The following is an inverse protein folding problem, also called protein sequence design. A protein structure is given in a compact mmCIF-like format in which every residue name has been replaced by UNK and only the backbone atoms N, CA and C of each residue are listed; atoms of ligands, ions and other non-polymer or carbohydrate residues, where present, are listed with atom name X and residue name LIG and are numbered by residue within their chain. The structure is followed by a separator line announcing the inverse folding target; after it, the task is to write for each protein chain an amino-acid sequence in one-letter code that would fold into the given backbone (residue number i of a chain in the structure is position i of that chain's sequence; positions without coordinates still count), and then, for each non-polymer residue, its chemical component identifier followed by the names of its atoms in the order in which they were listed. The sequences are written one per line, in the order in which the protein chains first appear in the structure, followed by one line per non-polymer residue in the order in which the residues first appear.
data_IF_114791222936
#
_entry.id   IF_114791222936
#
_cell.length_a   1.000
_cell.length_b   1.000
_cell.length_c   1.000
_cell.angle_alpha   90.00
_cell.angle_beta   90.00
_cell.angle_gamma   90.00
#
_symmetry.space_group_name_H-M   'P 1'
#
loop_
_entity.id
_entity.type
_entity.pdbx_description
1 polymer ?
#
# COMPACT_ATOMS: atom_id res chain seq x y z
N UNK A 1 11.36 1.11 28.95
CA UNK A 1 9.93 1.63 29.96
C UNK A 1 10.46 2.69 30.95
N UNK A 2 9.76 3.77 31.10
CA UNK A 2 10.37 4.62 32.44
C UNK A 2 10.43 3.85 33.22
N UNK A 3 11.34 4.26 34.11
CA UNK A 3 11.50 3.41 35.28
C UNK A 3 11.46 4.44 36.43
N UNK A 4 10.36 3.97 37.47
CA UNK A 4 9.88 5.21 38.62
C UNK A 4 10.99 4.09 40.17
N UNK A 5 11.80 4.83 40.57
CA UNK A 5 12.23 4.64 41.78
C UNK A 5 11.47 4.84 43.01
N UNK A 6 10.26 3.86 43.80
CA UNK A 6 9.68 4.43 44.73
C UNK A 6 10.72 3.62 46.22
N UNK A 7 10.15 4.25 47.01
CA UNK A 7 10.89 3.65 48.65
C UNK A 7 10.37 1.95 48.66
N UNK A 8 9.84 1.65 48.16
CA UNK A 8 9.25 -0.06 48.02
C UNK A 8 10.01 -0.77 46.94
N UNK A 9 10.91 0.28 45.54
CA UNK A 9 11.50 -0.71 44.94
C UNK A 9 11.64 0.39 43.59
N UNK A 10 11.98 -0.76 42.42
CA UNK A 10 11.18 -0.05 40.91
C UNK A 10 10.06 -0.40 40.37
N UNK A 11 9.53 0.77 40.17
CA UNK A 11 8.49 0.26 39.57
C UNK A 11 8.38 0.66 37.97
N UNK A 12 7.78 -0.35 36.71
CA UNK A 12 7.87 -0.09 35.46
C UNK A 12 6.42 0.10 35.21
N UNK A 13 5.39 1.47 34.99
CA UNK A 13 4.75 1.52 34.72
C UNK A 13 4.35 1.32 33.21
N UNK A 14 3.20 0.26 32.77
CA UNK A 14 3.46 0.55 31.26
C UNK A 14 2.84 1.89 30.75
N UNK A 15 3.73 2.62 29.86
CA UNK A 15 3.33 3.70 29.27
C UNK A 15 2.40 3.13 27.79
N UNK A 16 1.45 4.12 27.18
CA UNK A 16 0.48 3.31 25.96
C UNK A 16 1.36 3.02 24.91
N UNK A 17 2.58 2.87 24.55
CA UNK A 17 3.33 2.52 23.81
C UNK A 17 3.81 0.99 24.23
N UNK A 18 3.68 0.94 25.52
CA UNK A 18 4.23 -0.39 26.07
C UNK A 18 2.39 -1.49 25.93
N UNK A 19 1.41 -0.90 25.96
CA UNK A 19 0.04 -1.80 25.68
C UNK A 19 0.14 -2.80 24.37
N UNK A 20 0.44 -1.85 23.51
CA UNK A 20 0.71 -2.39 22.21
C UNK A 20 1.71 -3.24 22.06
N UNK A 21 1.15 -4.74 21.46
CA UNK A 21 2.41 -5.66 20.84
C UNK A 21 3.20 -4.92 19.81
N UNK A 22 4.55 -5.03 20.19
CA UNK A 22 5.51 -4.93 19.12
C UNK A 22 5.63 -5.55 17.92
N UNK A 23 5.09 -6.74 17.96
CA UNK A 23 4.85 -7.80 16.92
C UNK A 23 3.42 -7.81 16.71
N UNK A 24 2.91 -8.57 15.47
CA UNK A 24 1.60 -9.02 15.43
C UNK A 24 1.41 -10.45 16.27
N UNK A 25 -0.01 -10.61 16.43
CA UNK A 25 -0.59 -11.91 17.36
C UNK A 25 -0.84 -12.78 16.69
N UNK A 26 -0.50 -13.17 15.18
CA UNK A 26 -0.95 -14.16 14.34
C UNK A 26 0.48 -14.37 13.99
N UNK A 27 0.27 -15.89 13.23
CA UNK A 27 1.47 -16.24 12.29
C UNK A 27 1.54 -15.41 10.95
N UNK A 28 2.97 -15.42 10.35
CA UNK A 28 3.47 -14.92 9.32
C UNK A 28 2.42 -15.25 7.57
N UNK A 29 1.90 -16.29 7.95
CA UNK A 29 0.84 -16.70 6.85
C UNK A 29 -0.25 -15.82 6.82
N UNK A 30 -0.73 -15.55 7.92
CA UNK A 30 -2.03 -15.08 7.73
C UNK A 30 -1.92 -13.28 8.01
N UNK A 31 -0.89 -12.97 8.45
CA UNK A 31 -0.34 -11.71 8.23
C UNK A 31 -0.32 -11.32 7.03
N UNK A 32 0.22 -11.67 6.35
CA UNK A 32 0.05 -11.76 4.59
C UNK A 32 -1.15 -11.64 4.25
N UNK A 33 -2.10 -12.75 4.27
CA UNK A 33 -3.38 -12.62 4.05
C UNK A 33 -4.42 -11.29 4.63
N UNK A 34 -3.91 -10.57 5.79
CA UNK A 34 -4.58 -9.71 6.37
C UNK A 34 -3.67 -8.68 5.00
N UNK A 35 -2.41 -8.59 5.20
CA UNK A 35 -1.99 -7.90 4.36
C UNK A 35 -2.59 -7.57 3.06
N UNK A 36 -2.97 -8.56 1.91
CA UNK A 36 -3.60 -8.66 0.56
C UNK A 36 -5.16 -8.25 1.31
N UNK A 37 -5.36 -8.46 1.76
CA UNK A 37 -7.10 -8.02 2.05
C UNK A 37 -7.12 -6.65 2.31
N UNK A 38 -6.71 -5.89 3.45
CA UNK A 38 -6.62 -4.81 3.66
C UNK A 38 -5.69 -3.97 2.34
N UNK A 39 -4.85 -4.78 1.63
CA UNK A 39 -4.00 -3.40 0.33
C UNK A 39 -5.47 -3.17 -0.46
N UNK A 40 -6.04 -4.64 -0.96
CA UNK A 40 -7.04 -4.42 -2.00
C UNK A 40 -8.02 -3.60 -1.28
N UNK A 41 -8.71 -3.74 0.19
CA UNK A 41 -9.87 -2.52 0.56
C UNK A 41 -9.49 -1.17 0.46
N UNK A 42 -7.71 -1.15 1.03
CA UNK A 42 -6.99 0.22 0.64
C UNK A 42 -7.31 0.83 -0.83
N UNK A 43 -6.97 -0.18 -1.55
CA UNK A 43 -7.00 0.14 -3.16
C UNK A 43 -8.84 0.43 -3.49
N UNK A 44 -9.73 0.06 -3.16
CA UNK A 44 -10.87 0.40 -3.34
C UNK A 44 -10.96 2.05 -2.93
N UNK A 45 -10.78 2.06 -1.31
CA UNK A 45 -11.02 3.46 -1.23
C UNK A 45 -10.26 4.31 -1.90
N UNK A 46 -8.85 4.16 -2.58
CA UNK A 46 -8.33 4.86 -3.32
C UNK A 46 -8.95 5.42 -4.74
N UNK A 47 -10.00 4.19 -5.36
CA UNK A 47 -10.29 4.51 -6.80
C UNK A 47 -11.46 5.45 -5.90
N UNK A 48 -12.28 5.42 -5.15
CA UNK A 48 -13.29 6.27 -4.78
C UNK A 48 -12.79 7.42 -4.64
N UNK A 49 -11.75 8.14 -4.07
CA UNK A 49 -10.70 9.21 -3.85
C UNK A 49 -10.43 10.06 -5.15
N UNK A 50 -10.25 9.08 -5.97
CA UNK A 50 -9.49 9.31 -7.07
C UNK A 50 -11.30 9.85 -7.74
N UNK A 51 -12.06 9.25 -8.33
CA UNK A 51 -13.09 9.64 -8.60
C UNK A 51 -13.68 10.66 -8.11
N UNK A 52 -13.77 11.18 -6.93
CA UNK A 52 -14.35 12.66 -5.73
C UNK A 52 -13.48 13.59 -6.42
N UNK A 53 -11.60 13.00 -6.30
CA UNK A 53 -10.81 14.37 -7.15
C UNK A 53 -10.90 15.06 -8.11
N UNK A 54 -10.99 13.95 -9.38
CA UNK A 54 -11.57 14.02 -10.78
C UNK A 54 -13.23 14.86 -11.17
N UNK A 55 -14.33 14.60 -10.28
CA UNK A 55 -15.47 15.04 -10.08
C UNK A 55 -15.17 16.97 -9.64
N UNK A 56 -13.95 17.16 -9.37
CA UNK A 56 -14.11 18.49 -8.29
C UNK A 56 -13.09 19.82 -9.48
N UNK A 57 -12.12 18.26 -10.09
CA UNK A 57 -11.21 19.13 -10.85
C UNK A 57 -11.24 19.24 -12.28
N UNK A 58 -12.07 18.49 -12.45
CA UNK A 58 -12.89 18.10 -14.13
C UNK A 58 -11.45 17.42 -14.65
N UNK A 59 -10.45 16.61 -14.13
CA UNK A 59 -9.63 15.91 -15.13
C UNK A 59 -9.70 15.10 -15.29
N UNK A 60 -9.11 14.54 -16.49
CA UNK A 60 -8.87 13.48 -17.08
C UNK A 60 -8.95 12.03 -16.25
N UNK A 61 -9.13 10.88 -17.32
CA UNK A 61 -8.73 9.54 -16.59
C UNK A 61 -7.09 9.92 -16.96
N UNK A 62 -5.72 8.84 -16.31
CA UNK A 62 -4.71 8.59 -16.67
C UNK A 62 -4.50 7.53 -17.65
N UNK A 63 -3.96 7.91 -18.61
CA UNK A 63 -3.61 6.69 -19.89
C UNK A 63 -2.12 5.38 -19.23
N UNK A 64 -1.40 5.99 -18.88
CA UNK A 64 -0.37 5.43 -17.96
C UNK A 64 -0.95 4.18 -17.14
N UNK A 65 -1.47 3.88 -16.44
CA UNK A 65 -2.22 2.53 -15.80
C UNK A 65 -2.45 1.65 -16.87
N UNK A 66 -3.56 2.26 -17.52
CA UNK A 66 -4.02 1.16 -18.67
C UNK A 66 -3.00 0.59 -19.33
N UNK A 67 -2.02 1.61 -20.19
CA UNK A 67 -0.80 1.25 -21.03
C UNK A 67 -0.01 0.40 -20.17
N UNK A 68 0.42 0.53 -18.75
CA UNK A 68 0.85 -0.32 -18.12
C UNK A 68 1.04 -1.78 -17.67
N UNK A 69 -0.70 -2.22 -17.37
CA UNK A 69 -1.15 -3.55 -17.84
C UNK A 69 -1.33 -3.91 -19.44
N UNK A 70 -1.72 -3.38 -20.27
CA UNK A 70 -1.74 -3.43 -22.06
C UNK A 70 -0.41 -4.22 -21.89
N UNK A 71 1.00 -3.26 -21.73
CA UNK A 71 2.17 -3.97 -22.32
C UNK A 71 2.31 -5.04 -21.55
N UNK A 72 2.57 -5.45 -20.46
CA UNK A 72 2.68 -6.58 -19.50
C UNK A 72 1.94 -7.43 -19.55
N UNK A 73 0.65 -7.31 -19.90
CA UNK A 73 -0.15 -8.13 -20.44
C UNK A 73 -0.55 -8.85 -21.97
N UNK A 74 0.75 -8.01 -22.83
CA UNK A 74 0.72 -8.47 -24.19
C UNK A 74 -0.56 -8.19 -25.07
N UNK A 75 -2.09 -7.39 -24.27
CA UNK A 75 -2.51 -7.15 -25.29
C UNK A 75 -2.88 -6.11 -26.59
N UNK A 76 -3.23 -5.90 -27.53
CA UNK A 76 -3.42 -5.22 -28.56
C UNK A 76 -3.76 -4.00 -28.00
N UNK A 77 -3.60 -2.91 -28.99
CA UNK A 77 -4.65 -1.21 -28.92
C UNK A 77 -5.62 -1.31 -28.60
N UNK A 78 -6.16 -2.04 -29.88
CA UNK A 78 -7.84 -2.29 -29.82
C UNK A 78 -8.43 -2.35 -28.43
N UNK A 79 -7.59 -3.71 -27.44
CA UNK A 79 -8.13 -4.41 -26.84
C UNK A 79 -8.07 -3.29 -25.50
N UNK A 80 -6.83 -2.51 -24.71
CA UNK A 80 -6.77 -1.79 -23.98
C UNK A 80 -7.51 -0.50 -24.08
N UNK A 81 -8.09 0.10 -25.27
CA UNK A 81 -9.29 0.54 -25.86
C UNK A 81 -10.12 0.71 -25.15
N UNK A 82 -10.85 -0.48 -25.56
CA UNK A 82 -12.07 -1.05 -25.17
C UNK A 82 -11.97 -1.98 -24.00
N UNK A 83 -11.04 -2.02 -23.17
CA UNK A 83 -11.23 -1.96 -21.71
C UNK A 83 -10.44 -1.36 -20.65
N UNK A 84 -10.50 -0.17 -21.09
CA UNK A 84 -9.43 0.92 -20.26
C UNK A 84 -10.04 1.34 -18.96
N UNK A 85 -10.91 1.12 -18.61
CA UNK A 85 -11.77 0.92 -17.42
C UNK A 85 -11.16 -0.62 -16.08
N UNK A 86 -10.96 -1.56 -17.04
CA UNK A 86 -10.87 -2.82 -16.23
C UNK A 86 -9.46 -2.81 -16.23
N UNK A 87 -8.26 -2.54 -16.95
CA UNK A 87 -6.87 -2.32 -17.02
C UNK A 87 -6.75 -1.45 -15.93
N UNK A 88 -6.98 -0.13 -15.53
CA UNK A 88 -6.58 0.80 -15.25
C UNK A 88 -7.22 0.37 -13.59
N UNK A 89 -8.47 -0.84 -13.06
CA UNK A 89 -9.19 -1.20 -12.10
C UNK A 89 -7.76 -1.92 -11.42
N UNK A 90 -7.32 -2.78 -12.58
CA UNK A 90 -6.69 -4.06 -12.11
C UNK A 90 -5.12 -3.32 -11.98
N UNK A 91 -4.57 -2.10 -12.46
CA UNK A 91 -3.70 -1.90 -12.35
C UNK A 91 -3.53 -1.60 -10.83
N UNK A 92 -4.50 -0.69 -10.44
CA UNK A 92 -4.75 -0.18 -9.35
C UNK A 92 -4.69 -1.42 -7.95
N UNK A 93 -5.82 -2.02 -7.93
CA UNK A 93 -6.12 -3.19 -7.52
C UNK A 93 -4.64 -4.32 -7.23
N UNK A 94 -4.10 -4.31 -8.01
CA UNK A 94 -3.09 -5.25 -8.14
C UNK A 94 -1.80 -4.65 -7.25
N UNK A 95 -1.81 -3.57 -7.34
CA UNK A 95 -0.54 -2.42 -6.75
C UNK A 95 -1.31 -2.28 -5.44
N UNK A 96 -2.77 -2.50 -4.81
CA UNK A 96 -2.82 -2.35 -3.58
C UNK A 96 -2.59 -3.45 -3.17
N UNK A 97 -2.77 -4.70 -3.70
CA UNK A 97 -2.84 -6.60 -3.09
C UNK A 97 -1.57 -6.60 -2.99
N UNK A 98 -0.44 -6.02 -3.61
CA UNK A 98 0.96 -6.32 -3.76
C UNK A 98 1.54 -5.65 -2.35
N UNK A 99 1.39 -4.07 -2.02
CA UNK A 99 1.54 -3.31 -1.15
C UNK A 99 0.68 -3.37 0.41
N UNK A 100 0.04 -4.32 0.84
CA UNK A 100 -0.45 -4.16 1.78
C UNK A 100 0.34 -5.55 2.50
N UNK A 101 0.68 -6.70 2.02
CA UNK A 101 1.71 -7.69 2.34
C UNK A 101 2.80 -7.22 3.02
N UNK A 102 3.42 -5.87 1.83
CA UNK A 102 4.59 -5.13 2.26
C UNK A 102 4.77 -4.70 3.92
N UNK A 103 3.40 -3.87 3.75
CA UNK A 103 2.94 -3.38 5.42
C UNK A 103 2.56 -4.27 6.28
N UNK A 104 1.91 -5.62 6.06
CA UNK A 104 2.10 -6.86 7.32
C UNK A 104 3.66 -7.06 7.73
N UNK A 105 4.30 -7.51 6.67
CA UNK A 105 5.54 -8.46 6.57
C UNK A 105 6.39 -6.92 8.07
N UNK A 106 6.10 -5.50 7.37
CA UNK A 106 7.20 -4.52 8.21
C UNK A 106 6.31 -4.87 9.62
N UNK A 107 5.10 -4.86 9.89
CA UNK A 107 4.84 -4.57 11.41
C UNK A 107 5.29 -6.05 11.91
N UNK A 108 5.61 -6.92 11.20
CA UNK A 108 6.14 -8.63 11.59
C UNK A 108 7.50 -8.31 12.13
N UNK A 109 8.31 -7.26 11.89
CA UNK A 109 9.48 -6.88 12.04
C UNK A 109 9.71 -5.94 12.86
N UNK A 110 8.79 -5.27 13.64
CA UNK A 110 7.92 -4.21 14.68
C UNK A 110 8.33 -2.94 13.92
N UNK A 111 8.47 -3.22 12.50
CA UNK A 111 8.39 -1.25 11.34
C UNK A 111 7.04 -0.98 11.58
N UNK A 112 6.42 -0.28 13.26
CA UNK A 112 5.01 0.02 13.39
C UNK A 112 4.95 1.81 13.37
N UNK A 113 3.87 2.40 13.61
CA UNK A 113 3.58 3.71 13.47
C UNK A 113 3.66 4.55 12.36
N UNK A 114 3.90 6.30 12.82
CA UNK A 114 4.05 6.86 11.57
C UNK A 114 4.84 6.95 10.51
N UNK A 115 6.10 6.50 11.21
CA UNK A 115 7.40 6.44 10.27
C UNK A 115 7.39 5.39 9.35
N UNK A 116 6.56 4.48 10.17
CA UNK A 116 6.47 3.24 8.83
C UNK A 116 5.58 3.00 8.20
N UNK A 117 4.48 4.04 8.04
CA UNK A 117 3.74 4.61 7.19
C UNK A 117 4.16 5.18 6.14
N UNK A 118 5.29 6.28 6.41
CA UNK A 118 5.82 6.96 5.63
C UNK A 118 6.81 6.30 4.93
N UNK A 119 7.78 5.40 5.15
CA UNK A 119 8.41 4.29 4.68
C UNK A 119 7.55 3.69 3.95
N UNK A 120 6.25 2.98 4.03
CA UNK A 120 4.97 2.16 3.26
C UNK A 120 5.12 3.58 1.89
N UNK A 121 4.52 4.30 2.22
CA UNK A 121 4.43 5.55 1.05
C UNK A 121 5.58 5.29 -0.05
N UNK A 122 6.31 5.22 0.63
CA UNK A 122 7.75 5.52 -0.73
C UNK A 122 7.75 4.24 -0.97
N UNK A 123 7.71 2.91 -0.14
CA UNK A 123 7.84 1.60 -0.70
C UNK A 123 7.01 1.55 -1.74
N UNK A 124 5.34 1.90 -2.06
CA UNK A 124 4.04 2.14 -2.84
C UNK A 124 4.63 2.71 -4.18
N UNK A 125 5.22 4.20 -4.18
CA UNK A 125 5.78 4.93 -4.96
C UNK A 125 7.04 3.98 -5.76
N UNK A 126 7.81 3.34 -5.34
CA UNK A 126 8.83 3.06 -6.02
C UNK A 126 8.33 1.38 -6.37
N UNK A 127 7.32 0.71 -6.20
CA UNK A 127 6.56 -0.40 -6.61
C UNK A 127 6.24 0.41 -8.21
N UNK A 128 5.38 1.27 -7.72
CA UNK A 128 4.68 1.74 -9.02
C UNK A 128 5.66 2.14 -10.24
N UNK A 129 6.53 3.01 -9.80
CA UNK A 129 7.35 3.32 -10.74
C UNK A 129 8.14 2.25 -11.19
N UNK A 130 8.71 1.17 -10.56
CA UNK A 130 9.14 -0.10 -10.99
C UNK A 130 8.06 -0.61 -12.45
N UNK A 131 7.13 -0.49 -11.83
CA UNK A 131 5.87 -1.51 -12.96
C UNK A 131 6.05 -0.83 -13.91
N UNK A 132 5.53 0.55 -13.94
CA UNK A 132 5.82 1.31 -14.86
C UNK A 132 6.68 1.88 -15.69
N UNK A 133 7.60 1.55 -15.36
CA UNK A 133 8.90 1.86 -16.03
C UNK A 133 9.84 0.53 -16.75
N UNK A 134 9.32 -0.65 -15.81
CA UNK A 134 9.35 -2.17 -16.82
C UNK A 134 8.34 -2.57 -17.83
N UNK A 135 6.99 -1.73 -17.61
CA UNK A 135 5.96 -1.41 -19.14
C UNK A 135 6.73 -0.61 -20.12
N UNK A 136 7.67 0.44 -19.78
CA UNK A 136 7.89 1.91 -20.76
C UNK A 136 6.87 2.60 -20.44
N UNK A 137 5.96 2.59 -19.94
CA UNK A 137 4.87 3.67 -19.97
C UNK A 137 5.43 5.13 -18.86
N UNK A 138 6.37 4.80 -17.96
CA UNK A 138 7.01 5.90 -17.28
C UNK A 138 8.18 6.41 -17.93
N UNK A 139 8.92 7.62 -17.41
CA UNK A 139 10.18 8.53 -18.10
C UNK A 139 9.95 8.29 -16.54
N UNK A 140 11.81 8.42 -16.22
CA UNK A 140 12.39 8.32 -15.26
C UNK A 140 12.27 10.27 -14.28
N UNK A 141 11.40 10.35 -13.64
CA UNK A 141 11.61 11.86 -13.30
C UNK A 141 12.81 12.65 -13.58
#
# INVERSE_FOLDING_TARGET
MPQYHTRAGTVSLPDAKSSYPTFPKVGFDRAVAIGIDAGFLCALLQVQHLILEQLLTHRPNSYVPVRTMGNHLGVSADFYSRYFDLLNNLHHYGMGMLAGPMRAIMSCYGVIGPVATFIHAGIRIMMDQTVELTAGTSALP
#
